data_IF_613083678827
#
_entry.id   IF_613083678827
#
_cell.length_a   1.000
_cell.length_b   1.000
_cell.length_c   1.000
_cell.angle_alpha   90.00
_cell.angle_beta   90.00
_cell.angle_gamma   90.00
#
_symmetry.space_group_name_H-M   'P 1'
#
loop_
_entity.id
_entity.type
_entity.pdbx_description
1 polymer ?
#
# COMPACT_ATOMS: atom_id res chain seq x y z
N UNK A 1 11.86 6.87 -29.25
CA UNK A 1 12.40 8.04 -28.55
C UNK A 1 11.01 8.48 -29.32
N UNK A 2 10.36 10.04 -28.34
CA UNK A 2 10.06 10.89 -28.84
C UNK A 2 10.84 11.87 -28.73
N UNK A 3 10.98 13.22 -29.47
CA UNK A 3 11.96 14.34 -29.84
C UNK A 3 11.05 15.40 -29.81
N UNK A 4 10.87 16.36 -29.31
CA UNK A 4 10.41 17.89 -29.35
C UNK A 4 10.21 18.81 -28.10
N UNK A 5 9.75 19.80 -28.91
CA UNK A 5 9.38 21.02 -27.50
C UNK A 5 8.56 21.45 -27.10
N UNK A 6 8.55 21.86 -25.80
CA UNK A 6 7.69 22.40 -24.95
C UNK A 6 6.92 24.44 -25.03
N UNK A 7 6.03 24.65 -25.91
CA UNK A 7 6.61 26.08 -25.64
C UNK A 7 5.80 26.61 -24.26
N UNK A 8 6.25 27.32 -23.44
CA UNK A 8 5.81 27.73 -22.11
C UNK A 8 4.49 28.70 -22.12
N UNK A 9 4.34 29.07 -23.34
CA UNK A 9 2.51 29.76 -23.73
C UNK A 9 1.74 28.73 -24.38
N UNK A 10 2.22 27.49 -25.15
CA UNK A 10 0.91 26.89 -25.32
C UNK A 10 0.60 25.96 -24.48
N UNK A 11 -0.96 25.78 -24.36
CA UNK A 11 -1.82 24.89 -24.23
C UNK A 11 -2.90 24.44 -24.50
N UNK A 12 -2.82 23.26 -24.17
CA UNK A 12 -4.38 22.27 -24.36
C UNK A 12 -5.42 21.94 -23.10
N UNK A 13 -6.07 21.60 -23.17
CA UNK A 13 -7.38 20.99 -22.24
C UNK A 13 -6.89 19.30 -22.67
N UNK A 14 -6.64 18.47 -21.20
CA UNK A 14 -6.37 17.12 -20.85
C UNK A 14 -7.47 16.38 -20.44
N UNK A 15 -7.79 15.12 -20.76
CA UNK A 15 -8.47 14.28 -20.06
C UNK A 15 -10.07 14.94 -20.33
N UNK A 16 -11.06 13.88 -19.48
CA UNK A 16 -10.75 13.66 -18.12
C UNK A 16 -10.23 12.09 -18.49
N UNK A 17 -8.84 11.50 -17.23
CA UNK A 17 -8.49 10.47 -17.44
C UNK A 17 -8.68 9.59 -16.42
N UNK A 18 -8.52 8.49 -16.52
CA UNK A 18 -8.74 7.75 -15.38
C UNK A 18 -7.84 7.49 -14.10
N UNK A 19 -7.58 7.95 -13.17
CA UNK A 19 -6.53 7.78 -11.64
C UNK A 19 -6.23 6.82 -10.74
N UNK A 20 -5.43 6.51 -9.79
CA UNK A 20 -4.98 5.52 -9.62
C UNK A 20 -6.40 5.61 -8.53
N UNK A 21 -6.50 6.28 -7.77
CA UNK A 21 -7.70 6.30 -6.90
C UNK A 21 -8.80 5.60 -7.25
N UNK A 22 -8.87 5.47 -8.57
CA UNK A 22 -10.85 5.13 -9.31
C UNK A 22 -11.22 6.09 -10.02
N UNK A 23 -11.58 7.44 -9.93
CA UNK A 23 -11.76 8.43 -10.49
C UNK A 23 -11.09 8.78 -11.33
N UNK A 24 -12.15 9.52 -12.53
CA UNK A 24 -11.54 10.40 -13.61
C UNK A 24 -11.26 11.71 -12.75
N UNK A 25 -9.91 12.26 -13.14
CA UNK A 25 -9.51 13.74 -13.18
C UNK A 25 -9.32 14.28 -14.59
N UNK A 26 -9.59 15.76 -14.54
CA UNK A 26 -8.67 16.70 -15.38
C UNK A 26 -8.10 17.44 -15.07
N UNK A 27 -7.09 17.00 -13.64
CA UNK A 27 -6.09 17.34 -13.83
C UNK A 27 -4.68 17.76 -14.17
N UNK A 28 -4.53 18.86 -15.11
CA UNK A 28 -4.06 18.96 -15.84
C UNK A 28 -2.31 19.69 -15.63
N UNK A 29 -1.20 19.87 -16.31
CA UNK A 29 -0.17 20.76 -16.01
C UNK A 29 -0.42 21.75 -17.61
N UNK A 30 -1.80 21.10 -18.48
CA UNK A 30 -1.85 21.95 -19.68
C UNK A 30 -0.69 21.91 -20.98
N UNK A 31 0.49 21.69 -20.53
CA UNK A 31 1.39 21.61 -21.33
C UNK A 31 0.95 20.85 -22.54
N UNK A 32 1.67 21.70 -23.63
CA UNK A 32 1.56 20.77 -25.19
C UNK A 32 3.24 20.36 -25.37
N UNK A 33 3.33 19.26 -26.05
CA UNK A 33 4.49 18.55 -26.52
C UNK A 33 4.15 18.68 -27.75
N UNK A 34 4.90 19.45 -28.41
CA UNK A 34 4.90 19.37 -30.05
C UNK A 34 6.39 18.55 -30.40
N UNK A 35 6.04 17.52 -30.41
CA UNK A 35 6.41 16.76 -31.51
C UNK A 35 7.50 16.48 -33.12
N UNK A 36 8.32 16.08 -32.83
CA UNK A 36 9.49 17.02 -34.02
C UNK A 36 10.12 15.75 -34.76
N UNK A 37 10.42 14.94 -34.09
CA UNK A 37 11.06 13.79 -34.38
C UNK A 37 10.63 12.42 -33.70
N UNK A 38 10.22 11.27 -34.24
CA UNK A 38 10.31 9.85 -33.77
C UNK A 38 10.79 8.81 -34.30
N UNK A 39 11.74 8.61 -33.53
CA UNK A 39 12.85 7.84 -33.81
C UNK A 39 12.47 6.03 -33.11
N UNK A 40 12.50 4.68 -34.05
CA UNK A 40 12.42 3.72 -33.01
C UNK A 40 13.43 2.77 -33.92
N UNK A 41 13.70 1.79 -33.69
CA UNK A 41 14.69 0.09 -34.41
C UNK A 41 13.62 0.04 -35.28
N UNK A 42 14.50 -1.39 -36.06
CA UNK A 42 13.27 -2.10 -36.87
C UNK A 42 11.85 -3.00 -36.30
N UNK A 43 10.96 -3.18 -36.77
CA UNK A 43 10.09 -3.94 -35.44
C UNK A 43 10.20 -3.36 -34.65
N UNK A 44 9.43 -1.77 -34.11
CA UNK A 44 9.24 -1.66 -33.13
C UNK A 44 7.89 -2.20 -32.13
N UNK A 45 8.13 -2.59 -30.93
CA UNK A 45 7.62 -2.69 -29.69
C UNK A 45 6.63 -1.78 -28.58
N UNK A 46 5.58 -1.50 -28.99
CA UNK A 46 5.09 0.10 -28.32
C UNK A 46 4.95 -1.06 -26.97
N UNK A 47 5.85 -0.60 -26.27
CA UNK A 47 5.28 -0.78 -24.71
C UNK A 47 4.07 0.32 -23.72
N UNK A 48 3.53 -0.13 -23.34
CA UNK A 48 1.92 0.51 -22.73
C UNK A 48 1.49 -0.21 -21.29
N UNK A 49 1.20 0.84 -20.42
CA UNK A 49 0.31 0.09 -19.34
C UNK A 49 -1.17 0.27 -19.13
N UNK A 50 -2.33 -0.64 -18.65
CA UNK A 50 -3.76 -0.26 -18.23
C UNK A 50 -3.51 0.90 -17.26
N UNK A 51 -3.68 2.32 -17.19
CA UNK A 51 -3.87 3.27 -16.06
C UNK A 51 -5.04 3.09 -15.89
N UNK A 52 -5.14 4.00 -14.37
CA UNK A 52 -5.66 3.91 -13.67
C UNK A 52 -6.03 2.87 -12.12
N UNK A 53 -6.60 2.77 -11.29
CA UNK A 53 -6.87 1.71 -10.32
C UNK A 53 -6.82 0.24 -10.43
N UNK A 54 -5.54 -0.08 -11.51
CA UNK A 54 -5.18 -1.66 -11.89
C UNK A 54 -4.05 -1.97 -11.24
N UNK A 55 -3.71 -3.18 -10.79
CA UNK A 55 -2.18 -3.64 -10.48
C UNK A 55 -1.12 -2.99 -11.35
N UNK A 56 -1.20 -3.20 -12.51
CA UNK A 56 -0.21 -2.57 -13.75
C UNK A 56 0.00 -1.14 -13.19
N UNK A 57 -0.76 -0.26 -13.33
CA UNK A 57 -0.12 0.74 -12.66
C UNK A 57 0.08 1.20 -11.08
N UNK A 58 -0.74 0.38 -10.24
CA UNK A 58 -0.42 0.63 -8.95
C UNK A 58 0.92 0.10 -8.28
N UNK A 59 1.90 -1.27 -9.19
CA UNK A 59 2.72 -1.39 -9.37
C UNK A 59 3.90 -0.91 -9.08
N UNK A 60 3.67 -0.02 -10.64
CA UNK A 60 4.58 0.86 -10.51
C UNK A 60 5.45 1.53 -9.46
N UNK A 61 4.54 2.29 -8.35
CA UNK A 61 4.35 3.00 -7.61
C UNK A 61 4.63 2.47 -6.59
N UNK A 62 4.14 1.67 -6.10
CA UNK A 62 4.05 0.54 -4.73
C UNK A 62 5.09 -0.06 -4.27
N UNK A 63 6.01 -1.18 -5.35
CA UNK A 63 7.10 -1.28 -5.45
C UNK A 63 8.07 -0.89 -4.72
N UNK A 64 8.69 0.53 -5.64
CA UNK A 64 9.53 1.22 -4.63
C UNK A 64 9.15 1.91 -4.01
N UNK A 65 8.15 2.08 -3.18
CA UNK A 65 7.44 2.71 -1.80
C UNK A 65 8.07 2.07 -0.90
N UNK A 66 7.42 0.75 -1.03
CA UNK A 66 7.40 -0.31 -0.18
C UNK A 66 8.61 -0.38 0.18
N UNK A 67 9.66 -0.84 -1.07
CA UNK A 67 11.03 -0.87 -0.67
C UNK A 67 11.50 0.20 0.43
N UNK A 68 11.29 1.10 0.09
CA UNK A 68 11.94 2.62 0.87
C UNK A 68 11.21 2.95 2.20
N UNK A 69 10.00 2.78 2.23
CA UNK A 69 9.75 2.66 3.74
C UNK A 69 10.02 1.39 4.61
N UNK A 70 10.05 0.31 4.09
CA UNK A 70 10.53 -1.20 4.57
C UNK A 70 12.12 -1.15 5.44
N UNK A 71 13.09 -0.46 4.60
CA UNK A 71 14.14 -0.27 4.92
C UNK A 71 14.42 0.98 5.76
N UNK A 72 13.56 1.49 5.91
CA UNK A 72 13.44 3.01 7.12
C UNK A 72 12.71 2.56 8.34
N UNK A 73 11.95 1.61 8.00
CA UNK A 73 11.43 1.06 9.23
C UNK A 73 12.07 -0.07 9.84
N UNK A 74 12.85 -1.23 9.34
CA UNK A 74 13.77 -1.87 9.65
C UNK A 74 15.44 -0.98 10.34
N UNK A 75 15.55 -0.42 9.81
CA UNK A 75 16.88 0.40 10.47
C UNK A 75 16.30 1.27 11.84
N UNK A 76 15.16 1.40 11.48
CA UNK A 76 15.02 2.17 13.39
C UNK A 76 13.88 1.27 13.88
N UNK A 77 13.61 0.38 13.86
CA UNK A 77 12.38 -0.89 14.39
C UNK A 77 12.73 -2.17 13.93
N UNK A 78 13.73 -2.93 14.49
CA UNK A 78 13.82 -4.44 13.60
C UNK A 78 12.83 -5.55 13.96
N UNK A 79 12.14 -4.61 14.89
CA UNK A 79 10.65 -5.68 15.73
C UNK A 79 9.95 -5.78 14.31
N UNK A 80 9.70 -4.60 13.24
CA UNK A 80 9.26 -5.10 11.80
C UNK A 80 9.47 -6.30 11.27
N UNK A 81 8.55 -6.54 10.59
CA UNK A 81 8.60 -8.00 9.97
C UNK A 81 8.45 -8.18 8.46
N UNK A 82 7.21 -7.48 8.36
CA UNK A 82 6.50 -7.32 6.97
C UNK A 82 5.82 -5.70 6.91
N UNK A 83 6.10 -5.30 5.53
CA UNK A 83 5.55 -4.26 4.89
C UNK A 83 4.53 -4.47 4.00
N UNK A 84 3.67 -4.07 3.76
CA UNK A 84 2.64 -4.24 2.23
C UNK A 84 1.94 -2.94 2.15
N UNK A 85 1.87 -2.83 0.55
CA UNK A 85 0.53 -1.79 0.47
C UNK A 85 0.20 -2.36 -0.48
N UNK A 86 -1.47 -2.93 0.10
CA UNK A 86 -2.34 -3.64 -0.83
C UNK A 86 -2.60 -2.81 -1.63
N UNK A 87 -2.89 -3.88 -2.87
CA UNK A 87 -3.81 -3.30 -4.19
C UNK A 87 -4.64 -2.58 -3.81
N UNK A 88 -5.70 -3.15 -2.94
CA UNK A 88 -7.00 -2.60 -2.41
C UNK A 88 -6.68 -1.74 -1.98
N UNK A 89 -6.07 -1.27 -1.57
CA UNK A 89 -5.93 0.20 -0.66
C UNK A 89 -5.22 1.38 -1.13
N UNK A 90 -5.42 1.40 -2.64
CA UNK A 90 -4.99 2.28 -3.47
C UNK A 90 -4.37 3.28 -3.29
N UNK A 91 -2.77 2.96 -2.75
CA UNK A 91 -1.74 3.67 -2.37
C UNK A 91 -1.89 4.78 -0.80
N UNK A 92 -3.35 4.40 -0.77
CA UNK A 92 -3.62 5.79 0.65
C UNK A 92 -3.30 4.28 2.14
N UNK A 93 -3.22 2.95 1.70
CA UNK A 93 -3.39 2.17 2.97
C UNK A 93 -2.11 1.44 3.08
N UNK A 94 -1.46 1.31 4.09
CA UNK A 94 -0.24 0.18 4.54
C UNK A 94 -0.28 -0.84 5.84
N UNK A 95 -0.20 -2.22 5.57
CA UNK A 95 -0.32 -3.08 6.37
C UNK A 95 1.30 -2.99 6.96
N UNK A 96 1.27 -3.34 8.03
CA UNK A 96 2.89 -3.43 8.92
C UNK A 96 2.31 -4.69 9.95
N UNK A 97 3.37 -5.95 10.25
CA UNK A 97 3.48 -6.73 10.52
C UNK A 97 4.57 -6.11 11.75
N UNK A 98 4.33 -6.61 12.66
CA UNK A 98 5.80 -6.60 13.93
C UNK A 98 5.54 -7.83 15.03
N UNK A 99 6.45 -7.95 15.75
CA UNK A 99 6.77 -8.54 17.26
C UNK A 99 6.31 -7.47 17.89
N UNK A 100 5.40 -7.57 18.38
CA UNK A 100 5.08 -6.73 19.92
C UNK A 100 6.24 -7.08 21.00
N UNK A 101 7.31 -5.94 21.48
CA UNK A 101 8.42 -6.15 22.77
C UNK A 101 7.53 -5.63 23.69
N UNK A 102 6.80 -4.42 23.14
CA UNK A 102 6.45 -3.28 24.19
C UNK A 102 5.34 -2.24 24.00
N UNK A 103 4.17 -2.07 25.32
CA UNK A 103 3.47 -1.54 24.70
C UNK A 103 3.12 -0.12 24.23
N UNK A 104 2.81 0.21 23.00
CA UNK A 104 2.77 1.51 22.21
C UNK A 104 3.75 1.14 20.85
N UNK A 105 4.45 0.56 20.38
CA UNK A 105 5.24 -0.09 20.00
C UNK A 105 4.92 0.45 18.16
N UNK A 106 3.17 -0.18 18.34
CA UNK A 106 2.91 -0.48 17.07
C UNK A 106 2.30 1.25 17.00
N UNK A 107 1.65 1.71 17.50
CA UNK A 107 1.50 3.41 17.07
C UNK A 107 2.55 4.22 16.96
N UNK A 108 3.86 3.82 17.76
CA UNK A 108 4.86 4.54 17.28
C UNK A 108 4.94 4.34 15.81
N UNK A 109 5.31 2.98 15.12
CA UNK A 109 5.23 2.29 14.03
C UNK A 109 4.57 3.04 13.11
N UNK A 110 3.32 3.53 13.72
CA UNK A 110 2.02 3.36 12.68
C UNK A 110 2.49 4.94 12.48
N UNK A 111 3.10 5.76 13.78
CA UNK A 111 2.98 7.36 13.15
C UNK A 111 4.29 7.72 12.75
N UNK A 112 5.22 7.38 12.79
CA UNK A 112 5.76 7.07 11.82
C UNK A 112 5.82 6.76 10.27
N UNK A 113 5.03 5.79 10.09
CA UNK A 113 4.73 5.25 8.59
C UNK A 113 3.74 6.99 8.08
N UNK A 114 2.80 7.45 9.05
CA UNK A 114 2.19 8.10 8.75
C UNK A 114 2.64 9.38 8.59
N UNK A 115 3.80 9.64 9.00
CA UNK A 115 4.57 11.17 9.14
C UNK A 115 5.23 11.20 7.87
N UNK A 116 5.95 9.81 7.61
CA UNK A 116 7.11 10.13 6.52
C UNK A 116 6.64 9.88 5.29
N UNK A 117 5.38 8.76 4.80
CA UNK A 117 4.84 8.75 4.04
C UNK A 117 3.67 10.05 3.22
N UNK A 118 3.72 10.62 2.39
CA UNK A 118 3.12 12.06 2.09
C UNK A 118 2.01 11.43 1.58
N UNK A 119 1.80 10.18 1.10
CA UNK A 119 0.20 9.61 0.73
C UNK A 119 -0.33 8.53 1.56
N UNK A 120 0.32 8.11 2.49
CA UNK A 120 -0.68 7.37 3.69
C UNK A 120 -1.66 7.81 3.76
N UNK A 121 -2.79 7.19 3.88
CA UNK A 121 -4.32 8.00 4.88
C UNK A 121 -4.18 6.65 6.10
N UNK A 122 -4.13 5.32 6.10
CA UNK A 122 -4.38 4.49 6.56
C UNK A 122 -3.50 3.27 6.99
N UNK A 123 -2.94 3.14 8.33
CA UNK A 123 -1.99 2.34 8.54
C UNK A 123 -2.58 1.18 9.69
N UNK A 124 -2.64 -0.26 9.13
CA UNK A 124 -2.71 -1.37 9.90
C UNK A 124 -1.82 -2.07 10.75
N UNK A 125 -1.48 -1.79 11.60
CA UNK A 125 -0.59 -2.98 12.34
C UNK A 125 -1.40 -4.36 12.60
N UNK A 126 -0.68 -4.92 12.59
CA UNK A 126 -0.85 -6.38 13.00
C UNK A 126 0.32 -7.40 13.50
N UNK A 127 0.14 -8.56 14.39
CA UNK A 127 1.12 -9.10 14.41
C UNK A 127 2.13 -10.26 13.04
N UNK A 128 3.22 -10.43 13.94
CA UNK A 128 4.41 -11.11 12.55
C UNK A 128 3.15 -12.32 12.21
N UNK A 129 2.50 -13.22 12.49
CA UNK A 129 2.10 -14.31 12.10
C UNK A 129 0.62 -13.97 11.57
N UNK A 130 0.18 -12.72 11.15
CA UNK A 130 -0.69 -12.66 10.19
C UNK A 130 0.22 -11.94 8.66
N UNK A 131 -0.72 -12.54 7.71
CA UNK A 131 0.42 -12.60 6.27
C UNK A 131 -0.83 -11.09 5.55
N UNK A 132 -0.11 -10.29 5.48
CA UNK A 132 -0.24 -8.63 5.56
C UNK A 132 -0.07 -9.13 3.75
N UNK A 133 -0.07 -9.87 2.95
CA UNK A 133 -0.41 -9.73 1.51
C UNK A 133 -1.70 -10.64 0.87
N UNK A 134 -2.33 -10.76 2.31
CA UNK A 134 -3.61 -11.45 1.86
C UNK A 134 -4.49 -10.30 2.61
N UNK A 135 -5.60 -9.50 2.54
CA UNK A 135 -6.32 -8.43 3.46
C UNK A 135 -6.87 -9.22 3.30
N UNK A 136 -7.48 -11.01 3.47
CA UNK A 136 -8.54 -11.77 5.02
C UNK A 136 -8.05 -11.73 5.69
N UNK A 137 -6.81 -11.70 5.71
CA UNK A 137 -6.02 -12.18 7.13
C UNK A 137 -5.86 -10.82 7.67
N UNK A 138 -5.62 -9.80 7.46
CA UNK A 138 -5.52 -8.35 8.26
C UNK A 138 -7.17 -8.06 8.38
N UNK A 139 -7.95 -8.43 7.90
CA UNK A 139 -9.63 -8.06 8.18
C UNK A 139 -9.83 -8.93 9.24
N UNK A 140 -9.07 -10.37 9.10
CA UNK A 140 -9.15 -11.09 10.71
C UNK A 140 -9.20 -10.59 11.19
N UNK A 141 -7.46 -9.72 11.70
CA UNK A 141 -6.89 -9.53 12.54
C UNK A 141 -7.45 -8.16 12.96
N UNK A 142 -8.08 -7.18 12.22
CA UNK A 142 -8.86 -6.66 12.61
C UNK A 142 -10.30 -6.60 13.17
N UNK A 143 -10.73 -7.58 13.02
CA UNK A 143 -12.46 -8.28 13.27
C UNK A 143 -12.13 -9.03 14.96
N UNK A 144 -10.58 -9.38 14.82
CA UNK A 144 -10.67 -10.44 16.79
C UNK A 144 -9.72 -9.56 17.28
N UNK A 145 -8.83 -8.53 17.01
CA UNK A 145 -7.74 -8.54 17.89
C UNK A 145 -7.88 -6.81 18.28
N UNK A 146 -8.68 -6.40 17.66
CA UNK A 146 -8.80 -4.44 18.09
C UNK A 146 -10.30 -4.44 18.68
N UNK A 147 -9.60 -3.13 19.39
CA UNK A 147 -10.84 -2.53 20.30
C UNK A 147 -11.16 -1.10 19.80
N UNK A 148 -12.10 -0.60 19.14
CA UNK A 148 -12.30 0.36 18.57
C UNK A 148 -11.74 1.73 19.25
N UNK A 149 -12.14 1.59 20.57
CA UNK A 149 -12.44 2.68 21.45
C UNK A 149 -10.79 2.82 22.37
N UNK A 150 -9.94 2.00 21.90
CA UNK A 150 -8.40 1.95 22.78
C UNK A 150 -7.47 1.70 21.13
N UNK A 151 -7.63 1.17 20.26
CA UNK A 151 -6.61 0.80 19.57
C UNK A 151 -6.48 1.73 18.31
N UNK A 152 -8.08 2.19 18.24
CA UNK A 152 -7.67 3.31 16.75
C UNK A 152 -7.59 4.68 17.32
N UNK A 153 -6.59 5.30 16.78
CA UNK A 153 -6.07 6.76 16.73
C UNK A 153 -6.44 7.38 15.31
N UNK A 154 -6.46 9.40 15.16
CA UNK A 154 -6.54 9.63 14.53
C UNK A 154 -5.44 11.30 14.35
N UNK A 155 -4.87 11.43 13.43
CA UNK A 155 -4.35 12.90 13.19
C UNK A 155 -4.36 13.22 12.13
N UNK A 156 -5.16 14.81 12.29
CA UNK A 156 -5.66 15.72 11.30
C UNK A 156 -4.64 16.82 11.14
N UNK A 157 -5.42 17.76 10.07
CA UNK A 157 -4.45 18.94 9.55
C UNK A 157 -3.43 18.32 8.87
N UNK A 158 -2.83 16.91 8.03
CA UNK A 158 -2.28 16.89 7.61
C UNK A 158 -2.20 16.51 6.15
N UNK A 159 -1.11 17.30 5.55
CA UNK A 159 -1.49 17.56 3.63
C UNK A 159 -2.17 15.80 3.13
N UNK A 160 -2.93 16.13 2.52
CA UNK A 160 -3.85 15.07 1.33
C UNK A 160 -2.70 14.48 0.08
N UNK A 161 -3.73 13.81 -0.38
CA UNK A 161 -3.12 14.04 -2.11
C UNK A 161 -4.31 14.69 -2.90
N UNK A 162 -3.66 15.06 -3.96
CA UNK A 162 -4.99 15.99 -4.54
C UNK A 162 -5.68 15.00 -5.25
N UNK A 163 -5.11 13.40 -5.97
CA UNK A 163 -6.05 12.76 -6.46
C UNK A 163 -6.74 11.92 -5.14
N UNK A 164 -6.72 12.03 -4.00
CA UNK A 164 -7.79 11.38 -3.40
C UNK A 164 -9.19 12.33 -3.30
N UNK A 165 -10.06 11.84 -3.61
CA UNK A 165 -11.66 12.29 -3.83
C UNK A 165 -12.07 13.00 -2.57
N UNK A 166 -11.58 12.23 -1.20
CA UNK A 166 -11.92 12.87 -0.18
C UNK A 166 -11.64 13.54 1.10
N UNK A 167 -10.01 13.87 -0.02
CA UNK A 167 -9.62 15.66 0.87
C UNK A 167 -9.95 16.40 1.18
N UNK A 168 -10.05 17.51 1.41
CA UNK A 168 -10.91 18.92 2.20
C UNK A 168 -10.34 19.77 0.99
N UNK A 169 -10.93 20.83 1.02
CA UNK A 169 -10.70 21.53 -0.23
C UNK A 169 -9.36 22.44 -0.14
N UNK A 170 -8.80 22.47 1.25
CA UNK A 170 -7.44 23.02 0.90
C UNK A 170 -6.74 22.18 1.15
N UNK A 171 -7.05 20.86 0.77
CA UNK A 171 -5.70 19.51 0.12
C UNK A 171 -5.50 19.17 1.39
N UNK A 172 -5.84 19.18 2.82
CA UNK A 172 -5.81 18.76 3.91
C UNK A 172 -6.37 17.35 4.15
N UNK A 173 -6.34 16.48 4.51
CA UNK A 173 -6.70 15.02 4.94
C UNK A 173 -6.31 14.38 6.56
N UNK A 174 -6.77 13.68 7.32
CA UNK A 174 -6.71 12.94 8.10
C UNK A 174 -6.16 11.68 7.49
N UNK A 175 -5.60 11.16 9.39
CA UNK A 175 -4.70 10.04 9.09
C UNK A 175 -5.03 9.00 9.74
N UNK A 176 -4.76 8.02 9.97
CA UNK A 176 -5.84 6.97 10.72
C UNK A 176 -5.02 5.86 10.77
N UNK A 177 -4.50 5.43 12.13
CA UNK A 177 -3.76 4.20 12.61
C UNK A 177 -4.64 3.23 12.95
N UNK A 178 -4.54 1.98 13.13
CA UNK A 178 -5.63 0.81 13.54
C UNK A 178 -4.34 0.09 13.98
N UNK A 179 -4.01 -0.49 15.20
CA UNK A 179 -3.65 -1.25 16.20
C UNK A 179 -4.79 -2.22 16.30
N UNK A 180 -3.87 -3.49 15.18
CA UNK A 180 -4.87 -4.71 15.18
C UNK A 180 -3.49 -5.83 15.70
N UNK A 181 -2.66 -5.41 16.64
CA UNK A 181 -1.78 -5.94 17.24
C UNK A 181 -2.53 -6.71 18.38
N UNK A 182 -2.19 -7.97 19.43
CA UNK A 182 -2.98 -8.89 20.05
C UNK A 182 -2.48 -7.77 21.11
N UNK A 183 -3.37 -7.92 22.26
CA UNK A 183 -3.08 -6.92 23.42
C UNK A 183 -2.12 -8.16 24.65
N UNK A 184 -1.80 -7.23 25.70
CA UNK A 184 -0.65 -8.39 26.37
C UNK A 184 -1.14 -9.07 27.04
N UNK A 185 -2.51 -9.13 27.14
CA UNK A 185 -3.65 -10.05 28.14
C UNK A 185 -4.61 -10.33 27.21
N UNK A 186 -4.18 -10.35 25.82
CA UNK A 186 -4.95 -11.32 24.71
C UNK A 186 -5.29 -12.57 25.38
N UNK A 187 -6.86 -13.10 25.83
CA UNK A 187 -7.21 -14.29 26.19
C UNK A 187 -7.63 -14.78 24.65
N UNK A 188 -7.10 -15.36 24.02
CA UNK A 188 -6.68 -16.21 22.81
C UNK A 188 -6.00 -16.95 22.40
N UNK A 189 -5.97 -18.05 21.66
CA UNK A 189 -5.15 -19.35 21.71
C UNK A 189 -5.71 -19.18 20.03
N UNK A 190 -4.35 -19.43 19.28
CA UNK A 190 -5.35 -19.19 17.94
C UNK A 190 -5.01 -21.00 17.32
N UNK A 191 -5.74 -21.69 17.09
CA UNK A 191 -6.25 -22.43 16.43
C UNK A 191 -5.23 -23.07 14.96
N UNK A 192 -4.29 -23.79 15.44
CA UNK A 192 -3.59 -24.33 14.54
C UNK A 192 -3.48 -25.75 14.10
N UNK A 193 -2.79 -26.51 13.01
CA UNK A 193 -3.31 -27.99 13.01
C UNK A 193 -1.52 -28.09 13.01
N UNK A 194 -1.35 -29.22 14.00
CA UNK A 194 -0.41 -30.19 14.76
C UNK A 194 0.72 -30.39 12.99
N UNK A 195 2.26 -29.98 13.45
CA UNK A 195 2.82 -30.09 12.46
C UNK A 195 3.32 -31.23 11.74
N UNK A 196 2.80 -32.52 12.70
CA UNK A 196 2.75 -33.28 12.08
C UNK A 196 1.70 -34.07 11.21
N UNK A 197 0.65 -33.44 11.44
CA UNK A 197 -0.80 -33.40 10.54
C UNK A 197 -0.24 -32.86 8.91
N UNK A 198 0.35 -31.79 9.27
CA UNK A 198 0.83 -30.80 7.89
C UNK A 198 1.75 -31.82 7.47
N UNK A 199 2.61 -31.88 7.86
CA UNK A 199 4.04 -33.20 7.29
C UNK A 199 2.78 -34.22 6.75
N UNK A 200 2.58 -34.89 7.13
CA UNK A 200 2.02 -36.15 6.89
C UNK A 200 0.92 -35.64 5.32
N UNK A 201 0.37 -35.01 5.71
CA UNK A 201 -0.83 -34.46 4.22
C UNK A 201 -0.09 -34.17 3.53
N UNK A 202 1.70 -33.74 3.32
CA UNK A 202 2.30 -32.97 2.15
C UNK A 202 2.51 -34.13 1.60
N UNK A 203 3.12 -35.16 2.20
CA UNK A 203 3.48 -36.45 1.84
C UNK A 203 2.16 -37.42 1.27
N UNK A 204 1.23 -37.12 1.78
CA UNK A 204 0.00 -37.95 0.90
C UNK A 204 0.01 -37.12 -0.62
N UNK A 205 0.06 -36.00 -0.62
CA UNK A 205 -0.29 -35.49 -2.10
C UNK A 205 0.94 -35.09 -2.70
N UNK A 206 2.18 -35.25 -2.14
CA UNK A 206 3.79 -35.37 -3.37
C UNK A 206 3.49 -36.86 -4.13
N UNK A 207 3.12 -38.14 -2.72
CA UNK A 207 3.01 -39.43 -3.45
C UNK A 207 1.64 -39.63 -4.26
N UNK A 208 0.89 -38.53 -4.66
CA UNK A 208 0.09 -38.60 -5.67
C UNK A 208 0.07 -37.57 -6.86
N UNK A 209 0.85 -37.38 -6.97
CA UNK A 209 1.31 -36.32 -8.01
C UNK A 209 2.36 -36.61 -9.10
N UNK A 210 3.38 -37.69 -8.28
CA UNK A 210 4.15 -38.49 -9.14
C UNK A 210 3.75 -39.40 -10.13
N UNK A 211 2.14 -39.91 -10.22
CA UNK A 211 1.41 -40.68 -10.83
C UNK A 211 0.80 -39.80 -11.74
#
# INVERSE_FOLDING_TARGET
MLEGTIDPEQRAEEGPFGEFSGYSSSRSTHNVLTMETVLHRRDPVLLDIVGGNTADHLNLARIPREAEMAQKLVERFPEVTRLHYPTSGTHFHAYVALRRTRPGQARQVMLGLLGWDPYLKTVVAVDEDVDVTRDEEVLWAMAAHLQPHQDVFVVDGLPGSPLDPSSTADGTTSRMGLDATRAADFDGVRIGIAEESVRTARRLLDAHTAD
#
